data_IF_990097197143
#
_entry.id   IF_990097197143
#
_cell.length_a   1.000
_cell.length_b   1.000
_cell.length_c   1.000
_cell.angle_alpha   90.00
_cell.angle_beta   90.00
_cell.angle_gamma   90.00
#
_symmetry.space_group_name_H-M   'P 1'
#
loop_
_entity.id
_entity.type
_entity.pdbx_description
1 polymer ?
#
# COMPACT_ATOMS: atom_id res chain seq x y z
N UNK A 1 16.13 19.54 -3.65
CA UNK A 1 16.78 18.22 -3.96
C UNK A 1 15.79 18.29 -5.53
N UNK A 2 16.92 17.84 -6.36
CA UNK A 2 15.80 18.32 -7.89
C UNK A 2 14.96 17.09 -8.28
N UNK A 3 13.63 17.49 -9.04
CA UNK A 3 12.85 16.53 -9.05
C UNK A 3 12.95 14.86 -9.95
N UNK A 4 14.26 15.52 -10.54
CA UNK A 4 14.55 14.26 -11.01
C UNK A 4 15.16 12.99 -10.42
N UNK A 5 16.16 13.26 -9.39
CA UNK A 5 16.12 12.53 -8.55
C UNK A 5 15.70 11.79 -7.39
N UNK A 6 14.63 12.73 -7.16
CA UNK A 6 14.00 11.43 -6.44
C UNK A 6 12.48 11.04 -7.16
N UNK A 7 12.47 11.73 -8.43
CA UNK A 7 11.58 10.64 -9.58
C UNK A 7 12.54 9.01 -9.89
N UNK A 8 13.64 9.08 -9.94
CA UNK A 8 14.48 8.13 -10.03
C UNK A 8 14.72 7.30 -9.27
N UNK A 9 14.75 7.65 -7.79
CA UNK A 9 14.77 6.65 -6.46
C UNK A 9 13.51 6.23 -6.46
N UNK A 10 11.88 6.78 -7.01
CA UNK A 10 11.12 6.26 -6.84
C UNK A 10 11.01 5.24 -7.79
N UNK A 11 10.77 5.31 -9.08
CA UNK A 11 11.05 4.24 -9.77
C UNK A 11 11.67 3.18 -10.21
N UNK A 12 13.05 3.20 -9.10
CA UNK A 12 13.98 1.95 -8.66
C UNK A 12 13.05 1.43 -7.38
N UNK A 13 12.44 2.18 -6.58
CA UNK A 13 11.91 1.68 -5.46
C UNK A 13 10.27 0.74 -5.77
N UNK A 14 10.03 1.55 -7.08
CA UNK A 14 8.52 0.51 -7.70
C UNK A 14 9.16 -0.70 -8.44
N UNK A 15 10.25 -0.40 -8.98
CA UNK A 15 11.15 -1.80 -9.41
C UNK A 15 11.16 -2.77 -8.65
N UNK A 16 12.09 -2.54 -7.39
CA UNK A 16 11.90 -3.28 -6.43
C UNK A 16 10.52 -3.97 -5.65
N UNK A 17 9.68 -3.61 -5.82
CA UNK A 17 8.68 -4.35 -5.78
C UNK A 17 7.53 -5.14 -6.51
N UNK A 18 8.59 -5.19 -7.73
CA UNK A 18 8.28 -6.22 -8.71
C UNK A 18 8.02 -7.60 -8.64
N UNK A 19 6.82 -8.39 -8.59
CA UNK A 19 7.46 -9.78 -8.30
C UNK A 19 7.06 -9.98 -6.78
N UNK A 20 6.87 -9.20 -5.93
CA UNK A 20 6.75 -9.94 -4.60
C UNK A 20 5.19 -9.93 -4.18
N UNK A 21 5.20 -10.80 -3.11
CA UNK A 21 3.58 -10.70 -2.88
C UNK A 21 2.81 -9.58 -1.84
N UNK A 22 1.75 -9.05 -1.87
CA UNK A 22 1.25 -8.39 -0.95
C UNK A 22 1.23 -9.21 0.46
N UNK A 23 2.03 -8.78 1.68
CA UNK A 23 1.51 -9.53 2.51
C UNK A 23 1.23 -9.03 3.92
N UNK A 24 0.80 -7.83 3.72
CA UNK A 24 -0.24 -6.90 4.77
C UNK A 24 -0.36 -6.25 3.79
N UNK A 25 -2.04 -5.56 4.70
CA UNK A 25 -2.96 -4.35 4.01
C UNK A 25 -3.41 -4.11 5.48
N UNK A 26 -2.97 -2.45 5.49
CA UNK A 26 -3.78 -1.90 6.54
C UNK A 26 -4.49 -0.40 6.21
N UNK A 27 -5.57 -0.09 6.57
CA UNK A 27 -6.31 1.06 6.72
C UNK A 27 -6.10 1.55 7.74
N UNK A 28 -6.05 2.86 7.47
CA UNK A 28 -5.81 4.03 8.92
C UNK A 28 -7.02 4.88 9.30
N UNK A 29 -7.01 5.15 10.26
CA UNK A 29 -8.86 6.41 10.35
C UNK A 29 -8.21 7.37 9.77
N UNK A 30 -7.48 7.95 9.15
CA UNK A 30 -7.15 9.22 8.03
C UNK A 30 -7.78 8.43 6.86
N UNK A 31 -7.87 7.71 5.86
CA UNK A 31 -8.11 6.79 5.75
C UNK A 31 -7.08 6.58 4.21
N UNK A 32 -6.34 6.21 4.37
CA UNK A 32 -4.84 5.85 4.38
C UNK A 32 -4.73 4.37 3.99
N UNK A 33 -4.59 3.83 2.88
CA UNK A 33 -4.13 2.25 2.40
C UNK A 33 -2.76 2.39 2.73
N UNK A 34 -2.17 1.55 3.37
CA UNK A 34 -0.89 0.80 3.25
C UNK A 34 -0.94 -0.68 2.86
N UNK A 35 -0.34 -0.59 1.83
CA UNK A 35 0.20 -1.71 1.32
C UNK A 35 1.47 -2.40 1.56
N UNK A 36 1.75 -3.03 2.26
CA UNK A 36 2.85 -3.61 2.62
C UNK A 36 3.41 -5.38 1.42
N UNK A 37 4.58 -4.92 1.44
CA UNK A 37 4.74 -6.13 0.41
C UNK A 37 6.50 -7.30 0.88
N UNK A 38 6.50 -8.03 0.21
CA UNK A 38 7.96 -9.14 0.57
C UNK A 38 7.54 -9.79 1.66
N UNK A 39 8.62 -9.96 2.15
CA UNK A 39 8.52 -10.91 3.55
C UNK A 39 8.23 -10.25 4.51
N UNK A 40 7.72 -10.19 6.12
CA UNK A 40 6.91 -9.78 6.70
C UNK A 40 7.68 -10.18 8.26
N UNK A 41 7.97 -9.07 9.23
CA UNK A 41 9.08 -9.89 10.46
C UNK A 41 7.25 -9.54 11.20
N UNK A 42 7.41 -9.78 12.34
CA UNK A 42 6.47 -9.29 13.48
C UNK A 42 7.33 -7.88 14.30
N UNK A 43 7.33 -7.05 14.73
CA UNK A 43 7.72 -5.80 14.97
C UNK A 43 6.95 -5.43 16.68
N UNK A 44 8.02 -5.58 17.75
CA UNK A 44 7.12 -4.75 18.57
C UNK A 44 7.16 -3.99 18.77
N UNK A 45 5.95 -3.46 19.12
CA UNK A 45 5.62 -1.81 19.69
C UNK A 45 4.33 -1.42 21.06
N UNK A 46 5.47 -0.49 21.67
CA UNK A 46 5.02 0.35 22.56
C UNK A 46 4.02 0.86 22.67
N UNK A 47 2.81 1.07 22.71
CA UNK A 47 1.39 1.51 22.68
C UNK A 47 1.22 2.33 24.29
N UNK A 48 1.94 3.52 24.33
CA UNK A 48 1.70 4.30 25.24
C UNK A 48 0.37 5.21 25.28
N UNK A 49 -0.69 5.58 25.86
CA UNK A 49 -1.63 6.42 26.53
C UNK A 49 -2.24 6.49 27.87
N UNK A 50 -1.85 5.47 28.20
CA UNK A 50 -2.78 5.51 29.51
C UNK A 50 -2.14 4.11 30.67
N UNK A 51 -1.26 4.00 30.60
CA UNK A 51 -0.47 3.23 32.07
C UNK A 51 -0.31 1.70 32.26
N UNK A 52 -1.04 0.95 31.03
CA UNK A 52 -1.34 -0.12 31.13
C UNK A 52 -0.55 -0.89 29.89
N UNK A 53 0.87 -1.24 29.62
CA UNK A 53 1.36 -1.73 28.63
C UNK A 53 0.75 -3.18 28.33
N UNK A 54 0.40 -3.20 26.95
CA UNK A 54 -0.06 -4.31 26.71
C UNK A 54 0.92 -4.31 25.47
N UNK A 55 1.83 -5.50 25.85
CA UNK A 55 2.48 -5.90 24.59
C UNK A 55 1.80 -6.58 22.80
N UNK A 56 2.30 -5.80 22.61
CA UNK A 56 1.42 -6.46 21.39
C UNK A 56 2.80 -6.63 19.86
N UNK A 57 2.63 -7.04 19.08
CA UNK A 57 3.36 -6.87 17.99
C UNK A 57 2.43 -6.59 16.59
N UNK A 58 2.93 -6.02 15.66
CA UNK A 58 2.40 -5.72 14.16
C UNK A 58 3.27 -6.17 13.24
N UNK A 59 3.02 -6.75 11.66
CA UNK A 59 3.63 -7.38 10.77
C UNK A 59 4.00 -6.00 10.50
N UNK A 60 5.84 -5.81 10.08
CA UNK A 60 6.07 -4.86 8.85
C UNK A 60 6.89 -5.49 7.78
N UNK A 61 6.29 -4.88 6.75
CA UNK A 61 6.71 -5.80 5.39
C UNK A 61 7.99 -5.17 4.91
N UNK A 62 8.72 -5.79 4.20
CA UNK A 62 10.14 -5.22 3.80
C UNK A 62 10.05 -4.22 2.94
N UNK A 63 8.66 -3.78 1.96
CA UNK A 63 8.38 -2.62 1.33
C UNK A 63 7.12 -2.08 1.59
N UNK A 64 6.57 -0.86 2.59
CA UNK A 64 5.40 0.18 2.53
C UNK A 64 5.15 0.81 1.30
N UNK A 65 3.97 0.83 1.15
CA UNK A 65 3.13 2.02 -0.11
C UNK A 65 1.93 2.41 0.56
N UNK A 66 2.26 3.80 0.75
CA UNK A 66 1.03 4.59 1.67
C UNK A 66 0.32 5.23 0.38
N UNK A 67 -1.00 4.43 0.25
CA UNK A 67 -2.37 5.35 -0.72
C UNK A 67 -3.38 6.52 0.08
N UNK A 68 -3.42 7.57 -0.53
CA UNK A 68 -4.23 8.48 -0.03
C UNK A 68 -5.52 7.99 -0.38
N UNK A 69 -5.90 8.43 0.72
CA UNK A 69 -7.75 8.18 0.43
C UNK A 69 -8.40 8.55 -0.50
N UNK A 70 -8.27 9.59 -0.85
CA UNK A 70 -8.92 10.99 -1.38
C UNK A 70 -9.17 10.21 -3.19
N UNK A 71 -8.45 9.37 -3.78
CA UNK A 71 -8.12 9.31 -4.83
C UNK A 71 -7.76 7.95 -5.51
N UNK A 72 -7.82 6.91 -4.48
CA UNK A 72 -7.78 5.64 -4.60
C UNK A 72 -9.08 4.71 -5.02
N UNK A 73 -8.77 3.65 -6.02
CA UNK A 73 -9.80 2.97 -6.99
C UNK A 73 -9.12 1.24 -6.99
N UNK A 74 -9.64 0.13 -6.43
CA UNK A 74 -9.45 -0.98 -7.09
C UNK A 74 -10.74 -1.65 -7.97
N UNK A 75 -10.05 -1.85 -8.93
CA UNK A 75 -10.55 -2.61 -10.14
C UNK A 75 -10.31 -4.25 -10.54
N UNK A 76 -11.78 -4.83 -10.88
CA UNK A 76 -11.64 -6.34 -10.62
C UNK A 76 -11.93 -6.59 -12.10
N UNK A 77 -11.39 -7.78 -12.34
CA UNK A 77 -11.25 -8.46 -14.02
C UNK A 77 -12.64 -8.62 -14.36
N UNK A 78 -13.65 -8.94 -13.45
CA UNK A 78 -15.44 -9.27 -13.49
C UNK A 78 -16.03 -7.78 -13.53
N UNK A 79 -15.24 -6.66 -13.24
CA UNK A 79 -16.04 -4.99 -13.76
C UNK A 79 -16.40 -4.73 -12.76
N UNK A 80 -16.18 -5.33 -11.53
CA UNK A 80 -16.48 -4.52 -10.22
C UNK A 80 -15.06 -3.46 -9.89
N UNK A 81 -15.33 -2.42 -9.51
CA UNK A 81 -15.05 -1.28 -8.76
C UNK A 81 -14.87 -0.63 -7.49
N UNK A 82 -14.20 -0.95 -6.45
CA UNK A 82 -14.25 -0.58 -5.18
C UNK A 82 -13.30 1.41 -5.66
N UNK A 83 -14.27 1.96 -4.53
CA UNK A 83 -13.93 3.50 -4.13
C UNK A 83 -13.47 3.96 -3.17
N UNK A 84 -12.93 5.04 -2.87
CA UNK A 84 -12.98 5.56 -1.68
C UNK A 84 -13.79 5.68 -0.75
N UNK A 85 -14.88 6.44 -1.20
CA UNK A 85 -16.23 6.85 -0.90
C UNK A 85 -16.79 5.69 -0.87
N UNK A 86 -16.76 4.15 -0.58
CA UNK A 86 -17.63 3.12 -0.96
C UNK A 86 -17.32 2.70 0.93
N UNK A 87 -18.59 2.01 1.28
CA UNK A 87 -18.77 1.75 2.91
C UNK A 87 -17.10 1.35 3.39
N UNK A 88 -16.71 1.95 4.64
CA UNK A 88 -15.27 1.31 5.53
C UNK A 88 -15.16 -0.30 5.25
N UNK A 89 -16.01 -0.65 5.92
CA UNK A 89 -16.14 -2.02 6.36
C UNK A 89 -16.08 -2.77 4.98
N UNK A 90 -16.56 -2.88 3.72
CA UNK A 90 -16.45 -3.48 2.67
C UNK A 90 -15.24 -3.18 2.12
N UNK A 91 -15.01 -1.99 2.17
CA UNK A 91 -13.18 -1.10 1.51
C UNK A 91 -12.48 -2.34 2.44
N UNK A 92 -12.49 -2.42 4.05
CA UNK A 92 -11.59 -3.22 4.47
C UNK A 92 -11.23 -4.78 4.10
N UNK A 93 -12.31 -5.68 4.42
CA UNK A 93 -13.10 -6.30 3.80
C UNK A 93 -11.84 -7.08 2.54
N UNK A 94 -12.35 -6.07 1.21
CA UNK A 94 -12.15 -6.17 -0.10
C UNK A 94 -10.72 -6.11 -0.18
N UNK A 95 -9.70 -5.17 1.06
CA UNK A 95 -8.71 -4.82 0.44
C UNK A 95 -7.60 -6.11 1.07
N UNK A 96 -8.52 -6.76 2.21
CA UNK A 96 -7.78 -8.01 3.28
C UNK A 96 -7.53 -8.81 2.12
N UNK A 97 -8.61 -9.45 0.90
CA UNK A 97 -8.74 -10.13 -0.06
C UNK A 97 -7.42 -9.85 -1.29
N UNK A 98 -6.40 -9.01 -0.88
CA UNK A 98 -5.31 -8.65 -1.56
C UNK A 98 -4.09 -9.24 -1.00
N UNK A 99 -4.20 -9.60 0.32
CA UNK A 99 -3.02 -10.26 0.56
C UNK A 99 -2.87 -12.30 0.27
N UNK A 100 -1.52 -12.24 -0.34
CA UNK A 100 -1.11 -13.12 -1.02
C UNK A 100 -0.91 -12.23 -2.87
N UNK A 101 -1.54 -11.74 -3.02
CA UNK A 101 -1.84 -11.65 -5.12
C UNK A 101 -0.10 -10.82 -5.14
N UNK A 102 0.31 -11.07 -6.32
CA UNK A 102 2.01 -11.18 -6.68
C UNK A 102 1.94 -9.71 -7.40
N UNK A 103 2.43 -9.02 -7.41
CA UNK A 103 2.75 -7.45 -7.83
C UNK A 103 3.56 -7.68 -9.58
N UNK A 104 2.52 -7.05 -10.49
CA UNK A 104 3.52 -7.48 -11.98
C UNK A 104 4.38 -5.95 -12.12
N UNK A 105 3.39 -5.22 -11.61
CA UNK A 105 4.00 -3.62 -11.51
C UNK A 105 3.13 -2.74 -10.85
N UNK A 106 4.17 -1.48 -10.33
CA UNK A 106 3.60 -0.18 -9.92
C UNK A 106 4.39 0.71 -10.77
N UNK A 107 3.06 1.84 -11.43
CA UNK A 107 3.35 2.78 -12.45
C UNK A 107 2.88 4.21 -11.85
N UNK A 108 2.99 5.45 -12.25
CA UNK A 108 2.59 6.45 -12.23
C UNK A 108 2.01 6.77 -13.27
N UNK A 109 0.61 6.78 -13.25
CA UNK A 109 -0.52 7.21 -14.12
C UNK A 109 -0.99 8.85 -14.14
N UNK A 110 -1.19 9.02 -15.25
CA UNK A 110 -1.50 10.70 -15.42
C UNK A 110 -1.13 11.70 -15.01
N UNK A 111 -1.32 12.88 -15.66
CA UNK A 111 -0.46 14.53 -14.96
C UNK A 111 -0.64 14.80 -13.40
N UNK A 112 -1.57 14.01 -12.69
CA UNK A 112 -1.73 14.15 -11.20
C UNK A 112 -0.82 13.41 -10.25
N UNK A 113 0.03 12.11 -10.65
CA UNK A 113 1.08 11.16 -10.58
C UNK A 113 0.07 10.91 -10.00
N UNK A 114 -0.92 9.02 -10.51
CA UNK A 114 -1.22 8.24 -9.59
C UNK A 114 -0.66 7.39 -9.52
N UNK A 115 -0.43 6.80 -8.09
CA UNK A 115 0.24 5.05 -8.10
C UNK A 115 -0.73 4.10 -8.80
N UNK A 116 -0.23 3.24 -9.84
CA UNK A 116 -1.39 2.44 -9.94
C UNK A 116 -0.28 1.06 -9.77
N UNK A 117 -0.66 -0.05 -8.92
CA UNK A 117 -0.24 -1.11 -9.08
C UNK A 117 -1.29 -2.29 -9.44
N UNK A 118 -0.63 -3.11 -10.50
CA UNK A 118 -1.35 -4.38 -11.03
C UNK A 118 -1.09 -5.94 -10.98
N UNK A 119 -1.91 -6.19 -10.41
CA UNK A 119 -1.62 -8.04 -9.83
C UNK A 119 -1.36 -8.82 -11.27
N UNK A 120 -1.13 -10.25 -10.88
CA UNK A 120 -0.78 -11.48 -11.51
C UNK A 120 -2.24 -11.74 -12.24
N UNK A 121 -3.54 -11.30 -11.28
CA UNK A 121 -5.03 -11.49 -11.60
C UNK A 121 -5.01 -10.79 -12.56
N UNK A 122 -4.54 -9.90 -13.12
CA UNK A 122 -5.38 -8.82 -13.75
C UNK A 122 -5.75 -7.68 -13.00
N UNK A 123 -6.11 -7.68 -11.65
CA UNK A 123 -7.03 -6.34 -10.79
C UNK A 123 -5.90 -5.36 -10.80
N UNK A 124 -6.39 -4.22 -10.65
CA UNK A 124 -5.37 -2.98 -10.40
C UNK A 124 -5.99 -2.17 -9.21
N UNK A 125 -5.12 -1.46 -8.47
CA UNK A 125 -5.23 -0.70 -7.62
C UNK A 125 -4.74 0.65 -7.60
N UNK A 126 -4.89 1.97 -7.96
CA UNK A 126 -4.53 3.13 -8.16
C UNK A 126 -5.22 3.96 -6.91
N UNK A 127 -4.25 4.74 -7.22
CA UNK A 127 -4.18 6.59 -6.16
C UNK A 127 -3.54 7.43 -7.03
N UNK A 128 -4.28 8.81 -6.49
CA UNK A 128 -4.16 9.80 -6.87
C UNK A 128 -2.43 10.32 -5.74
N UNK A 129 -1.58 10.74 -6.53
CA UNK A 129 -0.43 10.79 -5.47
C UNK A 129 -0.49 11.78 -4.60
N UNK A 130 -1.04 11.66 -3.35
CA UNK A 130 0.66 11.85 -2.69
C UNK A 130 1.06 9.96 -2.03
N UNK A 131 1.83 9.37 -2.94
CA UNK A 131 2.07 8.22 -2.58
C UNK A 131 3.34 9.38 -1.04
N UNK A 132 2.49 8.99 0.35
CA UNK A 132 3.21 10.13 1.05
C UNK A 132 4.30 10.01 1.86
N UNK A 133 4.80 8.39 1.25
CA UNK A 133 6.37 7.97 1.85
C UNK A 133 6.38 6.57 1.21
N UNK A 134 7.29 6.16 0.76
CA UNK A 134 7.42 4.87 -0.06
C UNK A 134 8.95 4.18 1.12
N UNK A 135 8.98 3.57 2.28
CA UNK A 135 9.53 3.34 3.12
C UNK A 135 9.90 1.84 3.15
N UNK A 136 11.06 1.59 2.39
CA UNK A 136 11.82 0.05 2.56
C UNK A 136 12.17 0.26 4.36
N UNK A 137 12.57 -1.04 4.58
CA UNK A 137 12.71 -1.04 5.68
C UNK A 137 14.28 -1.37 5.97
N UNK A 138 15.06 -0.99 5.92
CA UNK A 138 16.33 -0.48 6.57
C UNK A 138 16.86 -1.98 7.64
N UNK A 139 17.27 -2.81 7.56
CA UNK A 139 18.14 -4.06 8.44
C UNK A 139 18.90 -3.20 9.17
#
# INVERSE_FOLDING_TARGET
>A
MSLSANRLCLIKRFNGIRLSPISVVGHSIGSTINIGFGATTPHRYAKRLSGKRRVGHFRRAEWDLFLASACWELRKTNGYCLRWSDNPRRIAKEIELSVGKTVISVSLRGLRKQAEIRFANGETCGSGLTATKMVEVGI
#
